data_IF_441113328579
#
_entry.id   IF_441113328579
#
_cell.length_a   1.000
_cell.length_b   1.000
_cell.length_c   1.000
_cell.angle_alpha   90.00
_cell.angle_beta   90.00
_cell.angle_gamma   90.00
#
_symmetry.space_group_name_H-M   'P 1'
#
loop_
_entity.id
_entity.type
_entity.pdbx_description
1 polymer ?
#
# COMPACT_ATOMS: atom_id res chain seq x y z
N UNK A 1 -12.06 3.65 -22.05
CA UNK A 1 -13.77 3.84 -21.58
C UNK A 1 -13.41 3.47 -19.70
N UNK A 2 -14.05 3.53 -18.92
CA UNK A 2 -13.88 3.34 -17.46
C UNK A 2 -15.52 2.24 -16.99
N UNK A 3 -15.42 1.25 -16.82
CA UNK A 3 -16.18 0.19 -16.34
C UNK A 3 -16.39 -0.44 -14.43
N UNK A 4 -17.30 0.18 -14.10
CA UNK A 4 -16.96 0.34 -12.82
C UNK A 4 -17.90 -0.72 -11.99
N UNK A 5 -17.42 -1.55 -10.83
CA UNK A 5 -18.62 -2.30 -9.93
C UNK A 5 -18.62 -2.25 -8.66
N UNK A 6 -19.49 -2.30 -8.10
CA UNK A 6 -19.75 -1.68 -6.49
C UNK A 6 -20.22 -2.51 -5.46
N UNK A 7 -20.16 -3.56 -4.47
CA UNK A 7 -20.43 -4.35 -3.45
C UNK A 7 -20.29 -3.25 -2.00
N UNK A 8 -21.72 -3.35 -2.03
CA UNK A 8 -22.38 -2.69 -1.16
C UNK A 8 -22.82 -3.40 0.54
N UNK A 9 -21.88 -2.67 1.77
CA UNK A 9 -22.38 -3.35 3.35
C UNK A 9 -21.81 -4.53 3.42
N UNK A 10 -20.30 -4.64 2.58
CA UNK A 10 -19.48 -5.67 2.93
C UNK A 10 -19.28 -5.85 4.56
N UNK A 11 -19.37 -6.55 4.96
CA UNK A 11 -18.76 -6.72 6.60
C UNK A 11 -17.95 -7.11 6.56
N UNK A 12 -17.06 -6.33 6.51
CA UNK A 12 -15.86 -6.40 7.13
C UNK A 12 -15.57 -4.69 7.22
N UNK A 13 -14.16 -4.17 7.44
CA UNK A 13 -13.92 -2.69 8.10
C UNK A 13 -13.33 -2.26 7.11
N UNK A 14 -13.79 -0.90 6.54
CA UNK A 14 -12.80 -0.36 5.10
C UNK A 14 -11.37 -0.32 5.48
N UNK A 15 -10.64 -0.21 6.28
CA UNK A 15 -8.93 -0.29 7.08
C UNK A 15 -8.48 -1.92 6.19
N UNK A 16 -9.35 -3.07 6.59
CA UNK A 16 -8.58 -4.18 6.55
C UNK A 16 -8.81 -4.74 5.22
N UNK A 17 -10.23 -3.99 4.15
CA UNK A 17 -9.88 -3.89 2.91
C UNK A 17 -9.52 -3.00 2.27
N UNK A 18 -9.33 -1.84 2.65
CA UNK A 18 -8.03 -1.26 2.15
C UNK A 18 -6.61 -1.63 1.78
N UNK A 19 -6.08 -2.29 2.44
CA UNK A 19 -4.65 -2.99 2.46
C UNK A 19 -4.91 -3.89 1.64
N UNK A 20 -5.90 -4.56 0.89
CA UNK A 20 -5.88 -5.52 0.30
C UNK A 20 -5.96 -4.63 -1.57
N UNK A 21 -6.86 -4.09 -1.38
CA UNK A 21 -7.28 -3.04 -2.46
C UNK A 21 -6.28 -2.32 -3.14
N UNK A 22 -5.16 -1.81 -2.63
CA UNK A 22 -3.96 -0.95 -2.67
C UNK A 22 -2.88 -2.01 -3.29
N UNK A 23 -3.01 -3.08 -3.15
CA UNK A 23 -2.02 -4.16 -3.21
C UNK A 23 -2.48 -4.33 -5.02
N UNK A 24 -4.08 -4.59 -5.22
CA UNK A 24 -4.24 -4.70 -6.73
C UNK A 24 -4.50 -3.36 -8.27
N UNK A 25 -4.34 -2.16 -7.50
CA UNK A 25 -4.24 -0.96 -8.00
C UNK A 25 -3.50 -0.71 -9.15
N UNK A 26 -3.73 -0.59 -10.47
CA UNK A 26 -2.56 -0.70 -10.74
C UNK A 26 -1.94 -2.06 -11.88
N UNK A 27 -2.90 -3.16 -11.06
CA UNK A 27 -2.11 -4.29 -12.29
C UNK A 27 -3.30 -4.55 -12.62
N UNK A 28 -3.17 -5.30 -13.92
CA UNK A 28 -3.28 -5.51 -14.96
C UNK A 28 -5.02 -6.69 -14.67
N UNK A 29 -5.84 -7.06 -15.01
CA UNK A 29 -7.25 -7.43 -14.55
C UNK A 29 -7.16 -8.88 -13.95
N UNK A 30 -6.09 -9.54 -15.16
CA UNK A 30 -5.37 -10.92 -14.93
C UNK A 30 -4.68 -10.98 -13.62
N UNK A 31 -3.93 -10.43 -13.70
CA UNK A 31 -3.08 -10.43 -12.33
C UNK A 31 -3.26 -10.21 -10.64
N UNK A 32 -4.02 -9.32 -11.29
CA UNK A 32 -5.07 -9.29 -9.47
C UNK A 32 -6.03 -10.11 -9.31
N UNK A 33 -6.71 -10.99 -10.25
CA UNK A 33 -7.88 -12.02 -10.37
C UNK A 33 -6.83 -13.11 -9.25
N UNK A 34 -5.54 -13.41 -9.65
CA UNK A 34 -4.75 -14.60 -9.43
C UNK A 34 -3.78 -14.28 -8.61
N UNK A 35 -3.37 -13.24 -7.70
CA UNK A 35 -3.19 -12.42 -6.25
C UNK A 35 -4.20 -12.36 -5.38
N UNK A 36 -5.50 -11.96 -5.76
CA UNK A 36 -6.56 -12.16 -5.21
C UNK A 36 -7.08 -13.29 -4.66
N UNK A 37 -6.84 -14.67 -5.71
CA UNK A 37 -6.78 -16.25 -5.10
C UNK A 37 -6.42 -16.68 -4.20
N UNK A 38 -4.83 -16.55 -4.18
CA UNK A 38 -3.80 -16.96 -3.20
C UNK A 38 -3.53 -15.88 -2.03
N UNK A 39 -3.88 -15.06 -2.29
CA UNK A 39 -4.00 -13.82 -0.82
C UNK A 39 -4.96 -14.66 0.29
N UNK A 40 -4.02 -14.71 1.60
CA UNK A 40 -5.26 -15.27 2.68
C UNK A 40 -6.16 -14.29 3.35
N UNK A 41 -6.75 -13.05 2.88
CA UNK A 41 -7.55 -12.93 3.97
C UNK A 41 -8.78 -12.52 3.58
N UNK A 42 -10.02 -12.77 4.37
CA UNK A 42 -11.01 -12.19 3.84
C UNK A 42 -11.57 -11.35 2.97
N UNK A 43 -10.74 -10.21 2.90
CA UNK A 43 -10.89 -8.99 1.94
C UNK A 43 -11.07 -9.38 0.57
N UNK A 44 -10.12 -10.09 0.45
CA UNK A 44 -9.73 -10.92 -1.14
C UNK A 44 -10.89 -11.41 -1.60
N UNK A 45 -11.53 -12.54 -0.84
CA UNK A 45 -12.38 -13.04 -1.65
C UNK A 45 -14.00 -12.41 -1.96
N UNK A 46 -13.96 -11.11 -0.92
CA UNK A 46 -15.13 -10.34 -1.34
C UNK A 46 -14.45 -8.91 -2.80
N UNK A 47 -13.28 -8.84 -2.81
CA UNK A 47 -12.98 -8.00 -3.72
C UNK A 47 -12.97 -9.00 -5.25
N UNK A 48 -12.40 -10.32 -4.94
CA UNK A 48 -12.55 -10.66 -6.29
C UNK A 48 -13.74 -11.38 -6.63
N UNK A 49 -15.23 -11.05 -6.04
CA UNK A 49 -16.23 -11.50 -6.46
C UNK A 49 -16.75 -10.04 -7.29
N UNK A 50 -16.12 -8.81 -6.74
CA UNK A 50 -16.02 -7.46 -6.96
C UNK A 50 -15.87 -7.47 -8.76
N UNK A 51 -14.47 -7.94 -8.54
CA UNK A 51 -13.44 -7.68 -9.50
C UNK A 51 -14.14 -8.46 -10.92
N UNK A 52 -14.62 -9.65 -10.77
CA UNK A 52 -14.96 -10.82 -11.44
C UNK A 52 -16.69 -10.33 -12.10
N UNK A 53 -17.14 -8.87 -11.48
CA UNK A 53 -18.34 -8.41 -11.92
C UNK A 53 -17.82 -7.26 -12.68
N UNK A 54 -16.94 -7.09 -12.40
CA UNK A 54 -16.13 -5.77 -13.23
C UNK A 54 -15.86 -5.82 -14.66
N UNK A 55 -15.23 -7.49 -14.85
CA UNK A 55 -14.73 -7.73 -15.92
C UNK A 55 -15.74 -8.22 -16.75
N UNK A 56 -16.69 -8.86 -16.06
CA UNK A 56 -17.96 -9.51 -16.44
C UNK A 56 -18.84 -8.28 -17.35
N UNK A 57 -19.18 -7.21 -17.24
CA UNK A 57 -19.85 -5.88 -16.98
C UNK A 57 -18.85 -5.36 -18.01
N UNK A 58 -17.94 -5.40 -18.26
CA UNK A 58 -16.42 -4.72 -19.26
C UNK A 58 -17.07 -5.84 -20.54
N UNK A 59 -17.17 -6.81 -20.08
CA UNK A 59 -17.20 -8.12 -21.51
C UNK A 59 -18.92 -7.67 -22.49
N UNK A 60 -19.82 -8.04 -21.46
CA UNK A 60 -21.19 -7.98 -21.74
C UNK A 60 -21.93 -6.86 -22.36
N UNK A 61 -21.37 -5.53 -21.83
CA UNK A 61 -22.06 -4.26 -21.90
C UNK A 61 -20.78 -3.21 -22.77
N UNK A 62 -19.79 -3.58 -22.69
CA UNK A 62 -19.03 -2.72 -23.63
C UNK A 62 -18.01 -3.61 -24.49
N UNK A 63 -17.94 -4.89 -24.70
CA UNK A 63 -17.55 -5.51 -25.38
C UNK A 63 -16.03 -5.23 -25.16
N UNK A 64 -15.62 -5.08 -24.23
CA UNK A 64 -14.28 -5.13 -24.23
C UNK A 64 -13.48 -6.42 -24.13
N UNK A 65 -12.61 -6.69 -24.58
CA UNK A 65 -11.51 -7.61 -23.95
C UNK A 65 -10.91 -7.67 -22.53
N UNK A 66 -10.97 -9.30 -22.00
CA UNK A 66 -10.60 -9.43 -20.64
C UNK A 66 -9.08 -8.67 -20.23
N UNK A 67 -8.09 -9.88 -21.23
CA UNK A 67 -6.55 -9.37 -21.39
C UNK A 67 -6.00 -8.23 -21.28
N UNK A 68 -7.12 -6.67 -21.79
CA UNK A 68 -6.64 -5.64 -22.23
C UNK A 68 -6.80 -4.94 -21.08
N UNK A 69 -7.64 -5.06 -19.92
CA UNK A 69 -8.34 -4.27 -19.07
C UNK A 69 -6.97 -4.28 -17.58
N UNK A 70 -6.75 -2.86 -16.83
CA UNK A 70 -6.13 -2.65 -16.14
C UNK A 70 -6.92 -1.89 -14.90
N UNK A 71 -6.69 -2.53 -14.11
CA UNK A 71 -7.01 -2.01 -12.41
C UNK A 71 -6.92 -0.53 -12.31
N UNK A 72 -7.77 0.21 -12.60
CA UNK A 72 -7.32 2.17 -12.57
C UNK A 72 -7.65 2.27 -11.17
N UNK A 73 -8.70 2.02 -10.20
CA UNK A 73 -8.82 2.07 -8.99
C UNK A 73 -9.43 1.08 -8.34
N UNK A 74 -9.05 1.20 -6.84
CA UNK A 74 -9.74 0.10 -5.87
C UNK A 74 -9.80 0.97 -4.66
N UNK A 75 -11.25 1.47 -4.58
CA UNK A 75 -11.27 2.28 -3.47
C UNK A 75 -12.50 1.45 -2.30
N UNK A 76 -12.21 1.68 -1.05
CA UNK A 76 -12.85 1.66 -0.17
C UNK A 76 -13.48 2.37 0.97
N UNK A 77 -14.97 2.79 0.28
CA UNK A 77 -15.51 3.27 1.60
C UNK A 77 -15.93 3.23 3.23
N UNK A 78 -16.44 3.89 4.08
CA UNK A 78 -16.48 3.37 4.89
C UNK A 78 -18.37 2.80 4.75
N UNK A 79 -19.21 2.35 5.49
CA UNK A 79 -20.49 1.91 5.05
C UNK A 79 -21.44 1.95 6.80
N UNK A 80 -22.42 2.00 6.55
CA UNK A 80 -23.08 1.27 8.31
C UNK A 80 -22.14 1.21 9.30
N UNK A 81 -22.72 1.34 10.59
CA UNK A 81 -21.85 1.04 11.71
C UNK A 81 -22.70 0.35 12.59
N UNK A 82 -22.70 -1.13 12.64
CA UNK A 82 -24.03 -1.45 13.79
C UNK A 82 -23.30 -1.21 14.83
N UNK A 83 -23.83 -0.54 16.09
CA UNK A 83 -23.77 -0.12 17.50
C UNK A 83 -23.92 -1.60 18.30
N UNK A 84 -23.30 -2.48 19.16
CA UNK A 84 -23.53 -3.68 19.92
C UNK A 84 -22.66 -3.30 21.16
N UNK A 85 -23.14 -3.93 22.12
CA UNK A 85 -22.86 -3.63 23.53
C UNK A 85 -22.18 -4.88 24.02
N UNK A 86 -21.13 -5.08 24.91
CA UNK A 86 -20.47 -5.89 25.80
C UNK A 86 -20.37 -5.86 26.90
N UNK A 87 -20.69 -6.86 27.98
CA UNK A 87 -20.86 -6.59 29.50
C UNK A 87 -19.47 -6.81 29.90
N UNK A 88 -19.37 -5.75 30.72
CA UNK A 88 -17.62 -6.09 31.47
C UNK A 88 -17.82 -5.66 33.53
N UNK A 89 -16.83 -5.74 33.34
CA UNK A 89 -17.07 -6.22 34.69
C UNK A 89 -17.68 -4.63 35.82
N UNK A 90 -17.94 -4.72 37.20
CA UNK A 90 -18.70 -3.74 38.05
C UNK A 90 -19.71 -3.06 37.36
N UNK A 91 -20.68 -4.29 36.43
CA UNK A 91 -21.88 -3.45 35.76
C UNK A 91 -21.73 -2.61 34.89
N UNK A 92 -20.27 -2.40 34.29
CA UNK A 92 -20.20 -1.32 33.31
C UNK A 92 -20.71 -1.72 31.61
N UNK A 93 -20.71 -1.33 30.47
CA UNK A 93 -20.62 -1.51 29.29
C UNK A 93 -19.89 -1.25 28.63
N UNK A 94 -18.92 -2.11 27.39
CA UNK A 94 -18.37 -1.64 26.59
C UNK A 94 -18.64 -1.35 25.22
N UNK A 95 -18.69 -0.35 24.01
CA UNK A 95 -18.97 -0.57 22.68
C UNK A 95 -18.18 -1.44 21.78
N UNK A 96 -19.24 -2.80 21.03
CA UNK A 96 -18.27 -3.31 19.76
C UNK A 96 -19.31 -2.34 18.73
N UNK A 97 -18.26 -1.99 17.94
CA UNK A 97 -18.65 -1.29 16.74
C UNK A 97 -18.54 -2.36 15.51
N UNK A 98 -19.77 -3.30 15.33
CA UNK A 98 -19.85 -4.20 13.84
C UNK A 98 -19.46 -3.40 12.59
N UNK A 99 -18.51 -2.94 12.59
CA UNK A 99 -17.97 -1.69 10.88
C UNK A 99 -18.87 -2.61 9.43
N UNK A 100 -18.85 -1.89 8.33
CA UNK A 100 -19.10 -2.50 7.21
C UNK A 100 -18.41 -1.72 6.23
N UNK A 101 -18.19 -1.71 5.14
CA UNK A 101 -17.97 -1.13 3.95
C UNK A 101 -18.11 -1.25 2.64
N UNK A 102 -18.17 -0.30 1.74
CA UNK A 102 -18.86 -0.25 0.69
C UNK A 102 -17.63 -0.48 -0.62
N UNK A 103 -17.03 -1.65 -1.22
CA UNK A 103 -16.00 -1.52 -2.38
C UNK A 103 -15.85 -1.28 -3.51
N UNK A 104 -15.48 -0.55 -4.43
CA UNK A 104 -15.58 0.16 -5.83
C UNK A 104 -14.36 -0.32 -6.19
N UNK A 105 -14.77 -0.59 -7.57
CA UNK A 105 -13.27 -1.05 -8.26
C UNK A 105 -13.79 -0.93 -9.51
N UNK A 106 -13.12 0.19 -10.34
CA UNK A 106 -13.40 0.83 -11.72
C UNK A 106 -11.91 0.28 -12.42
N UNK A 107 -12.10 -0.29 -13.91
CA UNK A 107 -11.43 -1.12 -14.76
C UNK A 107 -11.79 -0.12 -15.93
N UNK A 108 -10.29 0.13 -16.56
CA UNK A 108 -9.95 0.34 -17.91
C UNK A 108 -9.07 0.11 -18.87
N UNK A 109 -9.40 0.25 -20.07
CA UNK A 109 -8.58 0.07 -21.52
C UNK A 109 -7.43 0.82 -21.53
N UNK A 110 -7.64 2.06 -21.37
CA UNK A 110 -7.00 3.33 -21.59
C UNK A 110 -5.13 3.00 -21.26
N UNK A 111 -5.18 2.33 -20.22
CA UNK A 111 -3.83 2.06 -19.23
C UNK A 111 -2.54 1.22 -20.39
N UNK A 112 -2.09 1.28 -20.96
CA UNK A 112 -0.95 0.10 -21.27
C UNK A 112 -0.25 -0.63 -20.17
N UNK A 113 -0.45 -1.97 -20.60
CA UNK A 113 0.54 -2.67 -19.03
C UNK A 113 1.81 -2.80 -19.34
N UNK A 114 2.88 -1.91 -18.85
CA UNK A 114 3.82 -2.31 -19.33
C UNK A 114 4.74 -3.34 -18.31
N UNK A 115 4.65 -4.34 -18.59
CA UNK A 115 5.57 -5.47 -18.23
C UNK A 115 6.83 -5.38 -18.14
N UNK A 116 7.47 -5.52 -17.34
CA UNK A 116 9.42 -5.33 -17.03
C UNK A 116 10.15 -6.28 -17.93
N UNK A 117 9.32 -6.83 -18.83
CA UNK A 117 10.16 -7.80 -20.03
C UNK A 117 10.42 -6.42 -21.01
N UNK A 118 9.55 -5.31 -21.29
CA UNK A 118 8.99 -4.18 -22.36
C UNK A 118 9.93 -3.38 -21.95
N UNK A 119 11.00 -2.89 -20.68
CA UNK A 119 11.41 -1.68 -20.36
C UNK A 119 12.80 -2.24 -20.41
N UNK A 120 13.35 -1.49 -21.30
CA UNK A 120 15.49 -1.43 -21.70
C UNK A 120 16.04 -1.62 -21.02
N UNK A 121 16.80 -2.65 -20.76
CA UNK A 121 17.46 -3.02 -20.19
C UNK A 121 18.87 -1.90 -19.67
N UNK A 122 18.77 -1.47 -18.40
CA UNK A 122 19.92 -0.44 -18.16
C UNK A 122 21.47 -1.57 -18.57
N UNK A 123 22.26 -0.72 -19.34
CA UNK A 123 23.56 -1.41 -19.49
C UNK A 123 24.09 -1.46 -18.00
N UNK A 124 24.45 -2.36 -17.42
CA UNK A 124 25.19 -2.34 -16.10
C UNK A 124 26.69 -1.67 -16.74
N UNK A 125 26.84 -0.95 -15.70
CA UNK A 125 28.64 -0.40 -16.05
C UNK A 125 28.99 -1.09 -15.24
N UNK A 126 30.01 -2.01 -15.58
CA UNK A 126 30.83 -2.34 -15.79
C UNK A 126 32.22 -1.42 -14.53
N UNK A 127 32.54 -0.84 -13.77
CA UNK A 127 33.28 0.00 -13.31
C UNK A 127 34.70 -1.43 -12.80
N UNK A 128 35.64 -1.32 -14.34
CA UNK A 128 37.09 -1.24 -13.94
C UNK A 128 37.57 -0.61 -12.76
N UNK A 129 38.21 -0.74 -11.65
CA UNK A 129 38.61 0.01 -10.76
C UNK A 129 39.96 0.50 -11.48
N UNK A 130 40.03 2.26 -11.35
CA UNK A 130 41.54 2.24 -11.70
C UNK A 130 42.47 2.41 -10.13
N UNK A 131 43.78 1.58 -10.62
CA UNK A 131 44.72 1.31 -9.41
C UNK A 131 45.52 2.57 -8.79
N UNK A 132 44.98 2.44 -7.62
CA UNK A 132 45.79 2.80 -6.60
C UNK A 132 47.57 3.46 -7.14
N UNK A 133 47.99 4.69 -7.43
CA UNK A 133 49.53 5.20 -7.46
C UNK A 133 49.64 6.34 -7.46
N UNK A 134 49.98 6.98 -6.56
CA UNK A 134 50.90 8.49 -6.01
C UNK A 134 49.98 8.92 -5.11
N UNK A 135 50.86 10.20 -4.37
CA UNK A 135 51.67 9.59 -3.80
C UNK A 135 51.92 10.54 -2.49
N UNK A 136 52.25 10.75 -1.24
CA UNK A 136 52.71 11.50 0.13
C UNK A 136 53.32 13.14 -0.65
N UNK A 137 51.89 14.04 0.07
CA UNK A 137 52.87 14.96 0.82
C UNK A 137 51.58 15.95 1.23
N UNK A 138 51.17 16.31 2.67
CA UNK A 138 52.53 16.49 3.74
C UNK A 138 51.90 16.83 5.02
N UNK A 139 52.60 16.17 5.87
CA UNK A 139 52.09 16.25 7.37
C UNK A 139 52.95 17.93 7.88
N UNK A 140 52.05 17.73 8.76
CA UNK A 140 51.88 19.11 10.20
C UNK A 140 52.48 20.41 10.02
N UNK A 141 51.69 21.53 10.23
CA UNK A 141 51.88 22.09 11.64
C UNK A 141 50.54 22.20 12.14
N UNK A 142 50.61 21.65 13.07
CA UNK A 142 49.84 22.49 14.59
C UNK A 142 49.31 24.04 15.37
N UNK A 143 47.96 24.19 15.71
CA UNK A 143 47.83 24.32 17.00
C UNK A 143 46.80 24.61 17.56
N UNK A 144 46.33 24.16 19.18
CA UNK A 144 45.84 24.64 20.31
C UNK A 144 44.44 25.40 19.78
N UNK A 145 43.44 25.34 20.64
CA UNK A 145 43.37 24.96 22.35
C UNK A 145 42.11 24.69 22.69
N UNK A 146 41.90 23.54 23.66
CA UNK A 146 40.74 23.19 24.61
C UNK A 146 40.84 23.78 25.83
N UNK A 147 39.63 23.92 26.26
CA UNK A 147 39.26 24.94 27.89
C UNK A 147 38.19 24.38 28.09
N UNK A 148 38.04 23.63 28.92
CA UNK A 148 37.29 23.30 29.91
C UNK A 148 36.79 24.23 31.43
N UNK A 149 35.88 24.68 31.58
CA UNK A 149 35.36 25.48 32.73
C UNK A 149 34.06 25.08 33.40
N UNK A 150 34.67 23.97 34.76
CA UNK A 150 33.81 24.36 36.34
C UNK A 150 32.51 23.83 36.04
N UNK A 151 31.60 23.19 37.19
CA UNK A 151 31.31 22.80 38.03
C UNK A 151 30.98 23.54 38.96
N UNK A 152 30.05 24.65 39.45
CA UNK A 152 29.87 24.77 40.93
C UNK A 152 28.32 23.98 41.58
N UNK A 153 28.70 23.58 42.80
CA UNK A 153 27.18 23.54 43.61
C UNK A 153 27.13 24.88 44.32
N UNK A 154 25.81 24.90 44.50
CA UNK A 154 25.11 25.53 45.65
C UNK A 154 23.36 24.82 45.96
N UNK A 155 23.61 24.15 46.99
CA UNK A 155 22.37 23.82 48.31
C UNK A 155 21.70 25.39 48.66
N UNK A 156 20.86 26.21 48.21
CA UNK A 156 20.23 26.49 49.52
C UNK A 156 18.74 25.82 49.59
N UNK A 157 18.34 25.32 51.08
CA UNK A 157 16.93 25.23 51.76
C UNK A 157 16.30 26.37 52.56
N UNK A 158 15.30 26.47 52.08
CA UNK A 158 14.08 26.83 52.94
C UNK A 158 12.85 26.52 51.89
#
# INVERSE_FOLDING_TARGET
MQVKSIHRFAKISAFKAREVTRAIQGMPATDALDLLRFTPKKAAGLILKTLKSAIANAENNNQLNSGDLVVKEAVVGEGPTLKRFQPKARGSAGPIRKRTSHISVTLTDEIEIVRRSDKPKSKKSSNTKPSAKNKASVAQVTATTPTEDSAKAADIKE
#
